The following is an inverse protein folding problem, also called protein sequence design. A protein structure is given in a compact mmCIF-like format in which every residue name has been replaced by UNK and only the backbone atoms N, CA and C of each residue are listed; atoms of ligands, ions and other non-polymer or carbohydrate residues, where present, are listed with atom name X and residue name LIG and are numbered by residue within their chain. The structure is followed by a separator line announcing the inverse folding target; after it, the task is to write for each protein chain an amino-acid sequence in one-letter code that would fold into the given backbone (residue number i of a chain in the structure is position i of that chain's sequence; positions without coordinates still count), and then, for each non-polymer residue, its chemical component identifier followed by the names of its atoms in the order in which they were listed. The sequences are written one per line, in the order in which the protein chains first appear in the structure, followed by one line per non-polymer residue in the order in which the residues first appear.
data_IF_808634451774
#
_entry.id   IF_808634451774
#
_cell.length_a   1.000
_cell.length_b   1.000
_cell.length_c   1.000
_cell.angle_alpha   90.00
_cell.angle_beta   90.00
_cell.angle_gamma   90.00
#
_symmetry.space_group_name_H-M   'P 1'
#
loop_
_entity.id
_entity.type
_entity.pdbx_description
1 polymer ?
#
# COMPACT_ATOMS: atom_id res chain seq x y z
N UNK A 1 31.69 -0.35 -10.48
CA UNK A 1 30.32 0.88 -9.84
C UNK A 1 29.08 0.26 -9.36
N UNK A 2 28.36 0.39 -8.19
CA UNK A 2 27.12 -0.52 -8.16
C UNK A 2 26.45 0.67 -8.70
N UNK A 3 25.35 -0.41 -9.20
CA UNK A 3 24.01 0.55 -9.80
C UNK A 3 23.04 0.86 -8.82
N UNK A 4 22.91 1.95 -8.88
CA UNK A 4 22.27 2.81 -7.76
C UNK A 4 20.64 2.15 -8.12
N UNK A 5 20.14 1.71 -6.93
CA UNK A 5 18.49 1.06 -6.72
C UNK A 5 17.89 1.48 -5.37
N UNK A 6 16.55 1.44 -5.94
CA UNK A 6 15.80 1.54 -4.22
C UNK A 6 14.83 1.13 -4.87
N UNK A 7 14.33 0.30 -3.56
CA UNK A 7 12.99 -0.91 -3.63
C UNK A 7 12.11 0.21 -2.98
N UNK A 8 11.00 0.47 -3.65
CA UNK A 8 9.83 0.92 -3.83
C UNK A 8 8.52 -0.01 -3.93
N UNK A 9 8.65 -1.14 -2.78
CA UNK A 9 7.35 -2.23 -2.82
C UNK A 9 7.71 -2.82 -2.06
N UNK A 10 7.46 -2.76 -0.67
CA UNK A 10 8.00 -3.70 0.44
C UNK A 10 6.91 -3.49 1.64
N UNK A 11 6.43 -4.53 1.74
CA UNK A 11 5.39 -5.30 3.40
C UNK A 11 6.26 -5.05 4.45
N UNK A 12 5.64 -4.31 5.41
CA UNK A 12 6.61 -4.48 7.11
C UNK A 12 5.36 -5.55 8.04
N UNK A 13 5.61 -6.01 9.03
CA UNK A 13 5.12 -6.34 10.50
C UNK A 13 3.33 -5.62 9.84
N UNK A 14 3.41 -4.63 10.03
CA UNK A 14 2.26 -3.69 9.51
C UNK A 14 1.44 -3.74 8.31
N UNK A 15 1.57 -4.77 7.60
CA UNK A 15 0.84 -5.31 6.47
C UNK A 15 0.32 -6.55 7.48
N UNK A 16 0.49 -7.10 8.50
CA UNK A 16 -0.15 -8.12 9.54
C UNK A 16 -0.21 -9.42 8.69
N UNK A 17 -0.97 -10.00 8.24
CA UNK A 17 -0.78 -11.33 7.37
C UNK A 17 0.52 -11.49 6.36
N UNK A 18 0.78 -10.30 5.73
CA UNK A 18 1.57 -10.32 4.44
C UNK A 18 2.56 -10.02 4.51
N UNK A 19 2.98 -9.38 6.01
CA UNK A 19 4.44 -8.91 6.19
C UNK A 19 5.35 -9.53 7.34
N UNK A 20 6.32 -9.70 7.47
CA UNK A 20 7.51 -10.34 8.32
C UNK A 20 8.06 -8.85 8.94
N UNK A 21 8.70 -8.30 7.70
CA UNK A 21 9.96 -7.03 8.59
C UNK A 21 9.54 -6.26 9.38
N UNK A 22 10.27 -6.08 10.34
CA UNK A 22 10.48 -5.30 11.63
C UNK A 22 11.06 -4.06 11.15
N UNK A 23 10.61 -3.18 11.44
CA UNK A 23 10.74 -1.57 10.63
C UNK A 23 12.44 -1.30 11.47
N UNK A 24 12.72 -0.98 12.74
CA UNK A 24 14.01 -1.47 12.81
C UNK A 24 15.13 -1.90 12.26
N UNK A 25 14.96 -3.13 11.92
CA UNK A 25 15.81 -4.21 11.58
C UNK A 25 16.25 -3.51 10.02
N UNK A 26 14.79 -3.22 8.85
CA UNK A 26 14.35 -2.69 7.94
C UNK A 26 15.42 -1.74 7.46
N UNK A 27 15.31 -0.60 8.58
CA UNK A 27 15.71 0.87 8.38
C UNK A 27 17.48 0.55 8.06
N UNK A 28 17.88 -0.62 9.54
CA UNK A 28 19.52 -0.34 9.68
C UNK A 28 19.90 -1.74 8.38
N UNK A 29 19.32 -2.71 7.87
CA UNK A 29 19.52 -3.49 7.04
C UNK A 29 19.72 -2.22 5.68
N UNK A 30 18.97 -1.32 5.36
CA UNK A 30 19.21 -0.92 4.15
C UNK A 30 20.05 0.11 4.19
N UNK A 31 20.18 0.56 5.33
CA UNK A 31 22.05 1.64 6.00
C UNK A 31 22.89 0.85 5.29
N UNK A 32 22.97 -0.52 5.90
CA UNK A 32 24.47 -1.02 5.80
C UNK A 32 24.43 -1.82 4.33
N UNK A 33 23.60 -1.64 3.91
CA UNK A 33 23.46 -1.87 1.95
C UNK A 33 24.06 -0.70 1.39
N UNK A 34 23.88 0.45 2.28
CA UNK A 34 24.40 1.80 1.26
C UNK A 34 23.21 2.16 0.78
N UNK A 35 22.04 1.79 0.33
CA UNK A 35 20.90 2.19 -0.18
C UNK A 35 20.11 3.55 0.38
N UNK A 36 20.05 4.43 -0.63
CA UNK A 36 19.86 6.45 -0.28
C UNK A 36 18.59 6.42 0.19
N UNK A 37 17.47 5.53 -0.19
CA UNK A 37 15.97 5.79 -0.22
C UNK A 37 15.32 4.23 -0.07
N UNK A 38 13.79 4.03 0.56
CA UNK A 38 13.67 3.59 0.96
C UNK A 38 11.83 3.20 0.38
N UNK A 39 11.51 2.78 0.13
CA UNK A 39 9.81 3.14 0.06
C UNK A 39 9.11 2.02 0.99
N UNK A 40 8.06 2.84 2.36
CA UNK A 40 7.22 1.66 2.81
C UNK A 40 5.64 0.95 2.45
N UNK A 41 5.49 0.54 1.87
CA UNK A 41 4.36 0.27 1.08
C UNK A 41 3.26 -0.95 1.49
N UNK A 42 3.29 -0.78 3.05
CA UNK A 42 1.96 -1.90 3.74
C UNK A 42 0.58 -1.66 2.40
N UNK A 43 0.08 -3.01 2.77
CA UNK A 43 -1.36 -3.29 2.18
C UNK A 43 -2.19 -1.91 3.05
N UNK A 44 -2.82 -1.33 1.81
CA UNK A 44 -4.05 -0.25 2.05
C UNK A 44 -3.87 -0.10 3.88
N UNK A 45 -2.57 0.32 4.28
CA UNK A 45 -2.51 1.25 5.47
C UNK A 45 -1.13 1.75 5.29
N UNK A 46 -1.59 2.59 6.77
CA UNK A 46 -0.09 3.58 6.29
C UNK A 46 0.16 3.57 8.34
N UNK A 47 -0.16 2.81 8.78
CA UNK A 47 0.24 2.32 10.39
C UNK A 47 1.46 2.22 10.91
N UNK A 48 2.49 1.62 10.13
CA UNK A 48 4.28 1.96 10.23
C UNK A 48 4.20 3.17 9.71
N UNK A 49 3.60 4.19 8.91
CA UNK A 49 4.36 5.08 8.59
C UNK A 49 5.37 6.51 9.49
N UNK A 50 4.86 6.81 10.76
CA UNK A 50 5.56 7.77 11.63
C UNK A 50 6.86 6.55 12.57
N UNK A 51 6.54 5.56 12.31
CA UNK A 51 8.08 4.70 13.11
C UNK A 51 9.32 4.89 12.24
N UNK A 52 8.73 3.92 10.40
CA UNK A 52 9.56 4.43 9.49
C UNK A 52 10.21 5.64 9.24
N UNK A 53 9.22 6.70 9.47
CA UNK A 53 9.63 7.93 9.27
C UNK A 53 10.90 8.81 9.71
N UNK A 54 10.95 8.24 11.55
CA UNK A 54 11.19 8.39 12.08
C UNK A 54 12.84 7.81 12.37
N UNK A 55 12.99 6.58 11.93
CA UNK A 55 13.87 5.69 11.80
C UNK A 55 14.67 6.14 10.78
N UNK A 56 14.05 5.67 9.45
CA UNK A 56 14.61 6.36 8.38
C UNK A 56 15.53 7.39 8.03
N UNK A 57 14.88 8.81 8.73
CA UNK A 57 15.65 10.19 9.13
C UNK A 57 16.71 10.10 10.15
N UNK A 58 16.54 9.13 10.92
CA UNK A 58 17.58 9.06 11.99
C UNK A 58 18.93 8.27 11.52
N UNK A 59 18.53 7.43 10.48
CA UNK A 59 19.36 6.41 9.50
C UNK A 59 20.34 7.22 8.32
N UNK A 60 19.75 8.56 8.23
CA UNK A 60 20.09 9.33 7.21
C UNK A 60 19.71 8.91 5.88
N UNK A 61 18.40 7.99 5.80
CA UNK A 61 18.12 7.32 4.42
C UNK A 61 16.53 8.38 4.20
N UNK A 62 16.73 8.53 2.93
CA UNK A 62 15.31 9.04 2.36
C UNK A 62 14.05 8.07 2.59
N UNK A 63 13.08 8.39 2.89
CA UNK A 63 11.91 7.53 3.31
C UNK A 63 10.94 7.96 2.19
N UNK A 64 10.45 6.88 1.36
CA UNK A 64 9.15 7.35 0.73
C UNK A 64 7.95 6.42 1.14
N UNK A 65 6.49 7.22 1.08
CA UNK A 65 5.54 7.12 1.55
C UNK A 65 4.75 6.38 0.40
N UNK A 66 4.10 5.25 0.49
CA UNK A 66 3.18 4.45 -0.41
C UNK A 66 2.23 3.35 0.94
N UNK A 67 1.60 3.05 -0.32
CA UNK A 67 0.71 1.60 0.04
C UNK A 67 0.52 1.09 -0.92
N UNK A 68 0.71 -0.55 -0.50
CA UNK A 68 0.14 -1.37 -1.82
C UNK A 68 -1.28 -1.51 -1.66
N UNK A 69 -2.54 -1.22 -3.07
CA UNK A 69 -3.30 -1.10 -3.10
C UNK A 69 -4.49 -2.52 -3.64
N UNK A 70 -5.88 -2.76 -3.06
CA UNK A 70 -6.46 -3.15 -3.62
C UNK A 70 -7.26 -2.44 -4.80
N UNK A 71 -7.69 -3.03 -6.05
CA UNK A 71 -8.74 -2.42 -6.96
C UNK A 71 -9.77 -3.03 -7.25
N UNK A 72 -11.55 -2.92 -7.28
CA UNK A 72 -12.07 -4.06 -7.39
C UNK A 72 -11.81 -4.31 -9.08
N UNK A 73 -11.63 -5.58 -9.06
CA UNK A 73 -12.22 -6.34 -10.65
C UNK A 73 -13.71 -6.68 -10.71
N UNK A 74 -14.04 -5.96 -11.60
CA UNK A 74 -15.31 -5.91 -12.08
C UNK A 74 -15.91 -7.36 -12.80
N UNK A 75 -15.15 -8.35 -13.21
CA UNK A 75 -14.99 -9.39 -13.79
C UNK A 75 -14.90 -10.54 -13.01
N UNK A 76 -13.99 -10.25 -11.58
CA UNK A 76 -14.48 -11.55 -10.73
C UNK A 76 -13.76 -10.90 -9.52
N UNK A 77 -14.74 -10.94 -8.20
CA UNK A 77 -14.81 -10.12 -7.21
C UNK A 77 -13.68 -10.93 -6.32
N UNK A 78 -13.28 -12.04 -6.27
CA UNK A 78 -12.04 -12.57 -5.35
C UNK A 78 -10.72 -12.52 -6.11
N UNK A 79 -10.91 -11.69 -6.77
CA UNK A 79 -9.25 -11.86 -7.36
C UNK A 79 -9.28 -10.44 -7.69
N UNK A 80 -8.89 -9.44 -6.58
CA UNK A 80 -9.16 -8.04 -6.79
C UNK A 80 -7.49 -7.49 -7.54
N UNK A 81 -7.32 -6.61 -8.29
CA UNK A 81 -5.87 -5.85 -8.95
C UNK A 81 -5.46 -5.39 -7.78
N UNK A 82 -3.91 -5.55 -8.05
CA UNK A 82 -2.82 -4.70 -7.62
C UNK A 82 -2.71 -3.63 -7.92
N UNK A 83 -2.34 -2.15 -6.93
CA UNK A 83 -1.86 -1.16 -7.53
C UNK A 83 -1.20 -0.64 -6.43
N UNK A 84 0.15 -0.14 -6.88
CA UNK A 84 1.64 0.69 -5.90
C UNK A 84 0.96 2.08 -5.64
N UNK A 85 0.69 3.08 -5.06
CA UNK A 85 0.74 4.30 -4.88
C UNK A 85 1.96 4.95 -4.06
N UNK A 86 2.98 5.94 -4.57
CA UNK A 86 3.68 6.42 -3.52
C UNK A 86 3.40 7.79 -3.56
N UNK A 87 3.66 9.02 -2.26
CA UNK A 87 3.25 10.21 -2.22
C UNK A 87 4.76 10.62 -2.79
N UNK A 88 4.21 11.89 -3.55
CA UNK A 88 5.32 12.26 -4.38
C UNK A 88 5.45 13.83 -3.56
N UNK A 89 4.28 14.20 -2.80
CA UNK A 89 4.20 15.64 -1.59
C UNK A 89 2.89 15.58 -0.89
N UNK A 90 2.79 16.93 -0.20
CA UNK A 90 2.05 16.59 0.93
C UNK A 90 0.56 16.40 0.65
N UNK A 91 0.59 16.88 -0.64
CA UNK A 91 -1.26 16.80 -1.54
C UNK A 91 -1.40 15.09 -1.95
N UNK A 92 -0.45 14.36 -2.60
CA UNK A 92 -0.42 13.13 -2.76
C UNK A 92 0.03 12.32 -1.37
N UNK A 93 0.63 12.91 -0.35
CA UNK A 93 0.13 12.30 0.80
C UNK A 93 -1.27 12.09 1.48
N UNK A 94 -1.99 13.44 1.29
CA UNK A 94 -3.31 13.81 2.04
C UNK A 94 -4.30 12.79 1.09
N UNK A 95 -4.21 13.19 -0.41
CA UNK A 95 -5.20 11.69 -1.60
C UNK A 95 -4.83 10.68 -1.11
N UNK A 96 -3.88 9.90 -0.85
CA UNK A 96 -3.53 8.76 -0.58
C UNK A 96 -3.77 7.94 0.55
N UNK A 97 -3.92 9.15 2.07
CA UNK A 97 -4.61 8.63 3.03
C UNK A 97 -6.46 8.96 3.00
N UNK A 98 -6.83 9.69 2.13
CA UNK A 98 -8.05 9.70 1.86
C UNK A 98 -8.48 8.28 1.15
N UNK A 99 -7.74 8.05 0.08
CA UNK A 99 -8.20 6.97 -0.23
C UNK A 99 -8.28 5.60 0.07
N UNK A 100 -7.07 5.49 0.80
CA UNK A 100 -7.00 4.54 2.19
C UNK A 100 -8.34 4.52 2.98
N UNK A 101 -8.39 5.78 3.48
CA UNK A 101 -9.76 5.91 4.24
C UNK A 101 -11.29 5.80 3.73
N UNK A 102 -11.31 5.82 2.24
CA UNK A 102 -12.39 5.51 1.73
C UNK A 102 -12.60 4.14 1.18
N UNK A 103 -11.61 3.40 1.03
CA UNK A 103 -11.61 1.83 0.85
C UNK A 103 -11.89 1.10 2.20
N UNK A 104 -11.11 1.67 3.65
CA UNK A 104 -12.07 0.78 4.69
C UNK A 104 -13.48 1.61 5.23
N UNK A 105 -14.06 2.47 4.60
CA UNK A 105 -15.39 3.21 5.18
C UNK A 105 -16.16 2.43 4.39
N UNK A 106 -16.32 2.62 2.72
CA UNK A 106 -17.09 2.51 1.94
C UNK A 106 -16.64 0.90 0.83
N UNK A 107 -15.45 0.64 0.89
CA UNK A 107 -14.74 -0.64 -0.41
C UNK A 107 -14.37 -2.24 0.96
N UNK A 108 -14.80 -2.04 2.29
CA UNK A 108 -14.41 -2.88 2.63
C UNK A 108 -14.81 -4.21 2.27
N UNK A 109 -14.51 -5.44 2.07
CA UNK A 109 -15.16 -6.36 1.71
C UNK A 109 -14.34 -7.71 2.44
N UNK A 110 -14.85 -8.57 3.09
CA UNK A 110 -14.03 -9.74 3.68
C UNK A 110 -13.21 -9.48 4.35
N UNK A 111 -12.52 -8.58 5.35
CA UNK A 111 -12.19 -7.75 6.23
C UNK A 111 -10.89 -6.94 4.99
N UNK A 112 -10.95 -7.00 3.78
CA UNK A 112 -9.59 -6.24 3.18
C UNK A 112 -10.36 -4.83 2.95
N UNK A 113 -9.59 -3.96 2.25
CA UNK A 113 -10.16 -2.50 2.05
C UNK A 113 -9.90 -2.94 0.31
N UNK A 114 -11.06 -2.69 -0.35
CA UNK A 114 -11.13 -2.90 -1.60
C UNK A 114 -11.59 -1.40 -2.68
N UNK A 115 -10.33 -1.05 -3.24
CA UNK A 115 -10.86 1.04 -3.60
C UNK A 115 -11.52 0.55 -5.32
N UNK A 116 -12.82 1.69 -5.24
CA UNK A 116 -13.14 1.64 -6.62
C UNK A 116 -12.09 2.50 -7.76
N UNK A 117 -11.32 1.88 -9.03
CA UNK A 117 -10.57 2.70 -9.77
C UNK A 117 -11.03 3.96 -9.83
N UNK A 118 -12.48 4.68 -10.29
CA UNK A 118 -12.56 6.07 -10.42
C UNK A 118 -12.37 6.85 -9.35
N UNK A 119 -11.89 5.94 -7.87
CA UNK A 119 -11.62 7.24 -6.77
C UNK A 119 -10.15 7.22 -6.91
N UNK A 120 -9.26 6.53 -7.43
CA UNK A 120 -8.33 6.13 -7.96
C UNK A 120 -7.66 7.51 -8.28
N UNK A 121 -8.38 7.50 -10.15
CA UNK A 121 -8.43 8.33 -11.25
C UNK A 121 -8.86 9.90 -10.58
N UNK A 122 -9.73 9.57 -9.91
CA UNK A 122 -9.87 11.17 -9.48
C UNK A 122 -9.13 11.81 -8.23
N UNK A 123 -8.40 11.00 -7.60
CA UNK A 123 -7.18 11.47 -6.33
C UNK A 123 -6.05 11.74 -6.66
N UNK A 124 -4.95 11.43 -8.20
CA UNK A 124 -4.16 10.92 -8.73
C UNK A 124 -3.21 12.64 -8.54
N UNK A 125 -3.29 13.30 -8.01
CA UNK A 125 -2.43 14.60 -7.71
C UNK A 125 -1.66 14.36 -6.92
N UNK A 126 -0.52 14.63 -7.03
CA UNK A 126 0.87 14.18 -6.26
C UNK A 126 0.84 12.74 -6.00
N UNK A 127 0.34 11.93 -6.69
CA UNK A 127 0.63 10.30 -6.44
C UNK A 127 1.92 10.12 -7.83
N UNK A 128 2.41 8.70 -7.49
CA UNK A 128 3.13 7.75 -8.80
C UNK A 128 2.50 6.54 -8.39
N UNK A 129 2.13 6.31 -9.34
CA UNK A 129 1.54 4.56 -9.67
C UNK A 129 2.12 4.21 -10.35
N UNK A 130 2.63 2.96 -9.40
CA UNK A 130 2.78 1.04 -10.17
C UNK A 130 2.12 0.69 -10.30
N UNK A 131 1.95 -0.18 -11.69
CA UNK A 131 0.67 -1.09 -12.37
C UNK A 131 0.49 -2.32 -11.63
N UNK A 132 0.90 -2.80 -10.29
CA UNK A 132 0.86 -3.78 -10.08
C UNK A 132 1.67 -5.45 -10.56
N UNK A 133 2.56 -5.12 -11.57
CA UNK A 133 2.71 -6.40 -12.25
C UNK A 133 2.33 -7.24 -12.54
N UNK A 134 2.42 -8.28 -12.60
CA UNK A 134 1.12 -9.90 -13.12
C UNK A 134 -0.25 -9.61 -12.20
N UNK A 135 0.04 -9.40 -11.11
CA UNK A 135 -1.32 -9.11 -10.33
C UNK A 135 -2.51 -7.68 -10.64
N UNK A 136 -1.60 -6.90 -11.24
CA UNK A 136 -2.40 -5.89 -12.12
C UNK A 136 -2.98 -5.69 -12.69
N UNK A 137 -4.48 -4.74 -13.52
CA UNK A 137 -5.01 -4.47 -13.68
C UNK A 137 -4.50 -4.85 -15.34
N UNK A 138 -3.77 -4.08 -15.62
CA UNK A 138 -2.89 -4.23 -17.11
C UNK A 138 -2.20 -5.80 -17.54
N UNK A 139 -1.33 -6.12 -16.32
CA UNK A 139 -0.28 -7.13 -16.07
C UNK A 139 -1.52 -8.51 -16.58
N UNK A 140 -2.43 -8.48 -15.97
CA UNK A 140 -3.37 -9.76 -15.88
C UNK A 140 -4.12 -9.67 -17.19
N UNK A 141 -4.62 -8.54 -17.73
CA UNK A 141 -4.81 -8.71 -19.50
C UNK A 141 -3.56 -8.97 -19.97
N UNK A 142 -2.50 -8.78 -20.33
CA UNK A 142 -1.61 -8.81 -21.05
C UNK A 142 -1.24 -10.69 -20.70
N UNK A 143 -1.63 -11.07 -19.80
CA UNK A 143 -1.19 -12.29 -19.69
C UNK A 143 -2.57 -13.53 -20.00
N UNK A 144 -3.16 -13.09 -20.64
CA UNK A 144 -5.18 -13.24 -20.81
C UNK A 144 -4.94 -13.01 -22.36
N UNK A 145 -3.51 -12.75 -22.94
CA UNK A 145 -3.57 -12.38 -24.65
C UNK A 145 -4.98 -11.40 -24.79
N UNK A 146 -5.23 -10.31 -23.96
CA UNK A 146 -6.20 -9.27 -23.98
C UNK A 146 -5.23 -7.90 -24.49
N UNK A 147 -4.28 -7.61 -25.37
CA UNK A 147 -3.12 -6.43 -25.37
C UNK A 147 -3.90 -5.43 -25.68
N UNK A 148 -4.94 -5.56 -26.54
CA UNK A 148 -5.84 -4.41 -27.02
C UNK A 148 -6.31 -4.00 -26.03
N UNK A 149 -6.86 -4.25 -24.96
CA UNK A 149 -7.65 -4.13 -23.64
C UNK A 149 -6.52 -3.31 -22.71
N UNK A 150 -5.09 -4.13 -22.69
CA UNK A 150 -4.22 -3.52 -21.99
C UNK A 150 -3.77 -2.13 -22.34
N UNK A 151 -3.60 -2.01 -23.91
CA UNK A 151 -3.45 -0.45 -24.14
C UNK A 151 -4.37 0.52 -24.09
N UNK A 152 -6.01 -0.10 -23.79
CA UNK A 152 -6.69 1.48 -23.91
C UNK A 152 -6.68 1.57 -22.14
N UNK A 153 -6.88 0.49 -21.22
CA UNK A 153 -6.34 0.73 -19.73
C UNK A 153 -5.20 1.21 -19.74
N UNK A 154 -3.79 1.27 -20.27
CA UNK A 154 -3.06 1.87 -20.16
C UNK A 154 -3.31 3.83 -20.46
N UNK A 155 -3.83 3.80 -21.58
CA UNK A 155 -4.28 4.87 -21.72
C UNK A 155 -5.24 5.88 -20.79
N UNK A 156 -5.69 5.31 -20.09
CA UNK A 156 -6.93 5.48 -19.49
C UNK A 156 -5.62 5.87 -17.66
N UNK A 157 -4.72 5.38 -17.48
CA UNK A 157 -3.80 5.54 -16.54
C UNK A 157 -3.10 6.48 -16.61
N UNK A 158 -2.59 6.96 -17.82
CA UNK A 158 -1.69 8.12 -18.45
C UNK A 158 -2.36 9.02 -18.20
N UNK A 159 -4.00 8.83 -18.61
CA UNK A 159 -4.46 10.04 -18.90
C UNK A 159 -4.81 10.47 -17.46
N UNK A 160 -4.68 10.11 -16.31
CA UNK A 160 -4.88 10.01 -14.85
C UNK A 160 -3.51 10.44 -13.90
N UNK A 161 -2.56 9.88 -14.68
CA UNK A 161 -0.96 10.16 -14.12
C UNK A 161 0.21 10.12 -15.24
N UNK A 162 -0.21 11.52 -15.72
CA UNK A 162 1.03 12.03 -17.16
C UNK A 162 2.27 12.36 -16.43
N UNK A 163 2.83 11.20 -16.77
CA UNK A 163 4.54 11.01 -16.61
C UNK A 163 4.74 9.91 -15.70
N UNK A 164 3.66 9.86 -14.95
CA UNK A 164 3.54 9.35 -13.15
C UNK A 164 2.95 7.79 -13.20
N UNK A 165 2.94 7.40 -14.58
CA UNK A 165 2.31 5.90 -14.72
C UNK A 165 3.38 4.77 -14.87
N UNK A 166 4.03 3.64 -13.99
CA UNK A 166 4.83 3.43 -14.60
C UNK A 166 4.56 1.64 -14.80
N UNK A 167 5.02 0.95 -15.76
CA UNK A 167 5.06 -0.50 -15.57
C UNK A 167 5.94 -1.39 -14.79
N UNK A 168 5.35 -1.79 -13.86
CA UNK A 168 6.13 -2.52 -12.80
C UNK A 168 6.55 -4.36 -13.10
N UNK A 169 7.72 -4.18 -13.16
CA UNK A 169 8.63 -5.13 -13.53
C UNK A 169 8.69 -6.18 -12.42
N UNK A 170 8.78 -7.30 -12.22
CA UNK A 170 8.99 -7.93 -11.08
C UNK A 170 9.63 -9.49 -11.81
N UNK A 171 10.59 -9.65 -10.57
CA UNK A 171 11.58 -11.33 -11.10
C UNK A 171 11.71 -11.89 -9.60
N UNK A 172 10.43 -11.93 -8.86
CA UNK A 172 10.69 -13.04 -7.85
C UNK A 172 10.14 -14.96 -8.42
N UNK A 173 10.06 -14.64 -8.97
CA UNK A 173 10.25 -16.50 -9.58
C UNK A 173 8.57 -17.23 -9.64
N UNK A 174 7.60 -16.48 -9.64
CA UNK A 174 6.43 -17.06 -9.48
C UNK A 174 5.99 -17.38 -10.73
N UNK A 175 5.06 -17.96 -11.10
CA UNK A 175 4.80 -18.64 -12.50
C UNK A 175 4.27 -17.19 -13.37
N UNK A 176 4.00 -16.89 -14.50
CA UNK A 176 3.59 -16.16 -15.63
C UNK A 176 4.68 -14.79 -15.49
N UNK A 177 5.88 -14.49 -14.05
CA UNK A 177 6.55 -13.27 -14.01
C UNK A 177 6.90 -12.87 -15.01
N UNK A 178 7.89 -13.66 -15.89
CA UNK A 178 9.05 -13.59 -16.90
C UNK A 178 8.13 -13.09 -18.40
N UNK A 179 6.59 -13.97 -18.28
CA UNK A 179 6.07 -13.88 -19.67
C UNK A 179 5.24 -12.33 -19.45
N UNK A 180 4.72 -11.66 -18.09
CA UNK A 180 4.58 -10.65 -18.01
C UNK A 180 5.62 -9.40 -18.00
N UNK A 181 6.75 -9.89 -18.10
CA UNK A 181 7.92 -8.90 -17.66
C UNK A 181 7.81 -8.46 -19.72
N UNK A 182 8.24 -9.76 -20.33
CA UNK A 182 8.36 -9.64 -22.00
C UNK A 182 7.40 -8.58 -22.05
N UNK A 183 5.91 -8.61 -22.09
CA UNK A 183 4.49 -8.38 -22.54
C UNK A 183 4.58 -7.00 -22.23
N UNK A 184 4.92 -6.03 -21.19
CA UNK A 184 4.88 -5.40 -20.28
C UNK A 184 5.88 -4.43 -20.71
N UNK A 185 7.21 -4.91 -21.16
CA UNK A 185 8.20 -4.43 -21.94
C UNK A 185 8.07 -4.02 -23.38
N UNK A 186 7.14 -4.78 -24.12
CA UNK A 186 6.37 -4.85 -25.25
C UNK A 186 5.89 -3.76 -25.40
N UNK A 187 4.73 -3.65 -24.51
CA UNK A 187 4.02 -2.48 -24.41
C UNK A 187 4.65 -1.23 -24.25
N UNK A 188 5.44 -1.01 -23.16
CA UNK A 188 6.14 0.11 -22.78
C UNK A 188 6.88 0.64 -23.82
N UNK A 189 7.55 0.33 -24.77
CA UNK A 189 8.51 0.06 -26.20
C UNK A 189 7.62 1.04 -26.64
N UNK A 190 6.17 0.28 -27.44
CA UNK A 190 5.40 0.60 -28.34
C UNK A 190 4.15 1.61 -27.86
N UNK A 191 4.24 2.09 -26.58
CA UNK A 191 3.77 3.06 -25.76
C UNK A 191 4.57 4.42 -25.64
N UNK A 192 5.90 3.89 -24.93
CA UNK A 192 6.50 5.65 -24.66
C UNK A 192 6.81 5.18 -23.30
N UNK A 193 5.48 4.30 -22.73
CA UNK A 193 5.58 3.74 -20.74
C UNK A 193 6.88 3.96 -20.19
N UNK A 194 7.23 4.74 -19.20
CA UNK A 194 8.41 3.89 -18.32
C UNK A 194 8.19 2.88 -17.50
N UNK A 195 9.35 2.08 -17.69
CA UNK A 195 8.96 0.67 -16.53
C UNK A 195 9.60 1.16 -15.58
N UNK A 196 9.30 0.29 -14.32
CA UNK A 196 10.26 0.20 -13.09
C UNK A 196 10.23 -1.33 -12.55
N UNK A 197 11.89 -1.58 -12.13
CA UNK A 197 11.78 -2.86 -11.13
C UNK A 197 11.57 -2.62 -9.89
N UNK A 198 10.55 -3.51 -9.29
CA UNK A 198 10.61 -3.90 -7.55
C UNK A 198 10.93 -5.22 -7.23
N UNK A 199 11.15 -5.45 -5.77
CA UNK A 199 11.07 -7.20 -5.45
C UNK A 199 9.88 -7.43 -4.48
N UNK A 200 9.04 -6.87 -4.83
CA UNK A 200 7.90 -6.94 -3.92
C UNK A 200 8.02 -7.80 -2.58
N UNK A 201 9.04 -7.48 -1.90
CA UNK A 201 9.61 -7.50 -0.48
C UNK A 201 8.39 -7.80 0.69
N UNK A 202 8.93 -8.68 1.25
CA UNK A 202 8.45 -9.83 2.38
C UNK A 202 8.60 -10.04 3.42
N UNK A 203 10.12 -10.12 3.27
CA UNK A 203 11.01 -10.42 4.57
C UNK A 203 12.34 -9.58 4.05
N UNK A 204 13.33 -10.05 5.03
CA UNK A 204 14.88 -9.41 5.30
C UNK A 204 15.78 -10.23 4.59
N UNK A 205 15.55 -11.40 4.69
CA UNK A 205 16.64 -12.49 4.38
C UNK A 205 15.93 -13.77 4.28
N UNK A 206 16.71 -14.08 3.06
CA UNK A 206 16.00 -15.42 2.20
C UNK A 206 15.64 -16.52 2.94
N UNK A 207 16.56 -16.87 4.36
CA UNK A 207 15.86 -17.61 5.17
C UNK A 207 14.60 -17.65 5.73
N UNK A 208 14.51 -16.10 5.92
CA UNK A 208 12.91 -15.83 6.49
C UNK A 208 11.64 -16.46 5.67
N UNK A 209 11.68 -16.75 4.26
CA UNK A 209 10.67 -17.33 3.86
C UNK A 209 9.35 -18.38 4.59
N UNK A 210 9.99 -18.99 5.15
CA UNK A 210 9.53 -20.13 5.76
C UNK A 210 8.74 -19.65 7.69
N UNK A 211 9.07 -18.52 7.59
CA UNK A 211 8.69 -17.97 9.15
C UNK A 211 7.55 -16.92 7.93
N UNK A 212 7.51 -16.39 7.00
CA UNK A 212 6.20 -15.57 6.09
C UNK A 212 5.54 -16.70 5.98
N UNK A 213 5.58 -17.78 5.14
CA UNK A 213 4.84 -18.78 4.85
C UNK A 213 3.78 -19.66 6.47
N UNK A 214 4.93 -19.20 7.27
CA UNK A 214 3.91 -19.52 8.47
C UNK A 214 3.12 -18.42 8.93
N UNK A 215 3.50 -17.53 9.12
CA UNK A 215 2.44 -16.41 8.96
C UNK A 215 1.59 -16.65 8.42
N UNK A 216 1.40 -16.77 7.08
CA UNK A 216 0.59 -16.51 5.82
C UNK A 216 -0.04 -17.70 6.41
N UNK A 217 -0.08 -18.90 6.65
CA UNK A 217 -0.98 -20.09 6.88
C UNK A 217 -1.71 -20.13 8.39
N UNK A 218 -1.02 -19.21 9.21
CA UNK A 218 -1.98 -18.60 10.55
C UNK A 218 -2.99 -17.91 9.93
N UNK A 219 -2.70 -16.96 9.24
CA UNK A 219 -3.85 -15.89 8.76
C UNK A 219 -4.60 -16.60 7.75
N UNK A 220 -4.37 -17.29 6.87
CA UNK A 220 -5.28 -18.09 6.16
C UNK A 220 -6.33 -19.69 7.26
N UNK A 221 -5.83 -19.71 8.67
CA UNK A 221 -6.24 -20.85 9.09
C UNK A 221 -6.09 -22.27 9.01
N UNK A 222 -4.88 -22.41 8.18
CA UNK A 222 -4.73 -23.62 7.83
C UNK A 222 -3.32 -24.09 8.07
N UNK A 223 -3.19 -25.58 7.99
CA UNK A 223 -1.56 -25.55 8.56
C UNK A 223 -0.58 -25.41 6.81
N UNK A 224 0.86 -25.42 7.82
CA UNK A 224 1.54 -24.92 6.72
C UNK A 224 1.58 -26.15 5.37
N UNK A 225 1.14 -27.64 5.87
CA UNK A 225 1.59 -28.61 4.89
C UNK A 225 0.27 -29.59 4.00
N UNK A 226 -1.00 -27.94 4.63
CA UNK A 226 -2.19 -28.47 3.53
C UNK A 226 -2.24 -28.23 2.68
N UNK A 227 -2.76 -29.19 1.46
CA UNK A 227 -2.14 -29.45 -0.14
C UNK A 227 -3.48 -28.78 -0.58
N UNK A 228 -4.20 -27.85 0.06
CA UNK A 228 -5.36 -26.98 -0.34
C UNK A 228 -4.50 -25.40 -0.33
N UNK A 229 -3.29 -25.24 0.08
CA UNK A 229 -2.88 -23.93 0.43
C UNK A 229 -2.04 -23.49 -0.99
N UNK A 230 -2.69 -22.37 -1.64
CA UNK A 230 -2.17 -22.06 -2.69
C UNK A 230 -0.76 -20.91 -1.76
N UNK A 231 0.10 -21.94 -2.26
CA UNK A 231 1.45 -20.65 -2.20
C UNK A 231 2.06 -19.85 -3.24
N UNK A 232 1.71 -18.74 -2.68
CA UNK A 232 1.49 -17.00 -3.46
C UNK A 232 3.05 -16.51 -3.53
N UNK A 233 3.91 -16.87 -2.75
CA UNK A 233 5.24 -16.62 -2.37
C UNK A 233 6.36 -17.28 -2.75
N UNK A 234 7.58 -16.72 -3.12
CA UNK A 234 8.59 -17.71 -3.07
C UNK A 234 9.39 -16.92 -2.33
N UNK A 235 11.03 -18.12 -2.10
CA UNK A 235 12.15 -16.97 -1.10
C UNK A 235 12.82 -15.98 -1.54
N UNK A 236 12.58 -15.39 -3.20
CA UNK A 236 13.25 -14.48 -3.70
C UNK A 236 12.53 -13.17 -3.69
N UNK A 237 11.68 -12.90 -2.05
CA UNK A 237 11.06 -11.88 -1.71
C UNK A 237 11.42 -11.44 -0.58
N UNK A 238 12.71 -11.35 -0.61
CA UNK A 238 13.48 -11.16 0.22
C UNK A 238 14.24 -9.17 -0.15
N UNK A 239 14.61 -8.62 1.06
CA UNK A 239 15.65 -7.65 0.61
C UNK A 239 16.66 -7.42 0.23
N UNK A 240 16.53 -7.94 -1.37
CA UNK A 240 17.95 -7.86 -2.33
C UNK A 240 19.07 -6.50 -2.27
N UNK A 241 19.83 -6.70 -2.14
CA UNK A 241 20.89 -5.59 -2.66
C UNK A 241 20.82 -5.25 -3.87
N UNK A 242 21.49 -3.85 -4.06
CA UNK A 242 21.29 -3.35 -5.34
C UNK A 242 22.16 -4.42 -6.16
N UNK A 243 23.09 -4.71 -6.43
CA UNK A 243 23.86 -5.63 -6.85
C UNK A 243 23.04 -6.92 -7.67
N UNK A 244 22.81 -7.23 -6.22
CA UNK A 244 21.33 -8.60 -6.60
C UNK A 244 20.57 -8.02 -8.05
N UNK A 245 19.86 -7.22 -7.82
CA UNK A 245 18.93 -6.39 -8.43
C UNK A 245 19.22 -6.12 -9.86
N UNK A 246 20.26 -5.53 -9.46
CA UNK A 246 21.20 -4.84 -10.79
C UNK A 246 21.57 -6.65 -11.84
N UNK A 247 21.98 -7.18 -11.02
CA UNK A 247 22.24 -8.55 -11.89
C UNK A 247 21.14 -9.25 -12.43
N UNK A 248 19.54 -9.10 -11.86
CA UNK A 248 18.41 -9.85 -11.85
C UNK A 248 17.92 -8.82 -13.16
N UNK A 249 17.95 -7.82 -13.44
CA UNK A 249 17.27 -6.91 -14.74
C UNK A 249 18.83 -5.97 -15.48
N UNK A 250 19.67 -6.46 -15.49
CA UNK A 250 20.81 -6.68 -16.32
C UNK A 250 20.41 -6.48 -17.93
N UNK A 251 19.04 -6.61 -18.28
CA UNK A 251 18.66 -6.36 -19.45
C UNK A 251 17.64 -5.35 -19.48
N UNK A 252 17.28 -4.82 -18.53
CA UNK A 252 16.61 -3.77 -18.50
C UNK A 252 17.11 -2.84 -17.71
N UNK A 253 18.27 -2.11 -17.50
CA UNK A 253 19.15 -0.90 -16.97
C UNK A 253 18.35 -0.19 -16.13
N UNK A 254 17.09 0.37 -17.60
CA UNK A 254 15.96 1.31 -17.51
C UNK A 254 15.38 1.31 -16.27
N UNK A 255 15.16 0.23 -15.72
CA UNK A 255 13.73 -0.25 -14.88
C UNK A 255 14.59 0.03 -13.42
N UNK A 256 15.73 -0.15 -13.22
CA UNK A 256 16.43 -0.09 -12.30
C UNK A 256 16.73 1.92 -11.93
N UNK A 257 17.10 2.25 -13.08
CA UNK A 257 17.34 3.97 -12.69
C UNK A 257 15.92 4.31 -12.43
N UNK A 258 15.13 3.98 -13.30
CA UNK A 258 13.34 4.56 -12.81
C UNK A 258 13.59 4.61 -11.33
N UNK A 259 13.72 3.46 -10.52
CA UNK A 259 13.43 3.42 -9.26
C UNK A 259 13.99 4.77 -8.48
N UNK A 260 15.26 5.10 -8.85
CA UNK A 260 16.23 6.61 -8.55
C UNK A 260 15.51 7.33 -8.81
N UNK A 261 14.74 7.34 -10.09
CA UNK A 261 14.05 8.45 -10.51
C UNK A 261 13.02 8.86 -9.62
N UNK A 262 12.11 7.80 -9.23
CA UNK A 262 10.78 7.76 -8.48
C UNK A 262 10.91 8.11 -7.34
N UNK A 263 12.61 7.98 -6.29
CA UNK A 263 12.89 8.58 -5.44
C UNK A 263 13.35 9.93 -5.31
N UNK A 264 13.49 10.14 -6.28
CA UNK A 264 13.85 11.86 -6.43
C UNK A 264 12.49 12.31 -6.24
N UNK A 265 11.70 12.38 -7.22
CA UNK A 265 10.38 12.84 -6.86
C UNK A 265 9.70 12.75 -5.61
N UNK A 266 9.76 12.07 -4.92
CA UNK A 266 8.84 11.24 -3.67
C UNK A 266 9.54 12.73 -2.36
N UNK A 267 8.99 13.19 -2.20
CA UNK A 267 9.77 14.12 -0.74
C UNK A 267 8.11 14.56 0.10
N UNK A 268 7.86 14.07 0.77
CA UNK A 268 6.70 14.08 2.12
C UNK A 268 7.28 14.48 3.20
N UNK A 269 7.21 15.83 4.01
CA UNK A 269 7.44 16.10 4.93
C UNK A 269 6.34 15.75 5.99
N UNK A 270 6.56 14.73 6.69
CA UNK A 270 5.62 14.44 7.84
C UNK A 270 5.74 15.48 9.28
N UNK A 271 4.90 15.97 9.51
CA UNK A 271 4.97 17.25 10.55
C UNK A 271 4.81 16.41 11.59
N UNK A 272 5.86 16.33 12.76
CA UNK A 272 5.61 15.56 13.96
C UNK A 272 5.69 16.78 14.60
N UNK A 273 4.91 16.27 15.93
CA UNK A 273 5.36 17.66 17.36
C UNK A 273 4.33 18.56 17.47
N UNK A 274 3.67 18.34 16.56
CA UNK A 274 2.63 19.37 16.31
C UNK A 274 1.12 18.88 16.85
N UNK A 275 0.12 19.51 17.59
CA UNK A 275 -0.93 19.25 18.21
C UNK A 275 -2.11 19.19 17.44
N UNK A 276 -2.70 18.75 16.62
CA UNK A 276 -3.75 19.29 16.14
C UNK A 276 -5.63 18.65 16.43
N UNK A 277 -5.77 19.78 17.33
CA UNK A 277 -7.22 19.11 17.82
C UNK A 277 -8.12 19.41 16.64
N UNK A 278 -9.02 18.58 16.78
CA UNK A 278 -10.25 19.29 16.01
C UNK A 278 -11.02 19.87 16.63
N UNK A 279 -11.64 21.10 15.25
CA UNK A 279 -12.68 21.88 15.74
C UNK A 279 -13.62 21.62 15.92
N UNK A 280 -14.71 21.31 16.91
CA UNK A 280 -16.03 20.75 16.92
C UNK A 280 -16.92 21.88 16.64
N UNK A 281 -17.54 22.15 15.95
CA UNK A 281 -18.85 23.21 15.55
C UNK A 281 -19.37 22.70 16.68
N UNK A 282 -19.77 24.15 16.96
CA UNK A 282 -20.61 24.47 18.15
C UNK A 282 -22.03 25.04 17.81
N UNK A 283 -23.10 25.09 18.49
CA UNK A 283 -24.16 26.23 18.02
C UNK A 283 -24.01 27.24 18.55
N UNK A 284 -24.58 28.24 17.69
CA UNK A 284 -24.27 29.47 17.93
C UNK A 284 -25.19 30.21 19.91
N UNK A 285 -24.44 30.87 20.01
CA UNK A 285 -24.93 31.05 21.56
C UNK A 285 -24.45 30.12 22.60
N UNK A 286 -23.71 29.04 22.56
CA UNK A 286 -23.08 27.88 23.36
C UNK A 286 -21.14 28.39 23.14
N UNK A 287 -21.06 28.22 24.57
CA UNK A 287 -19.94 27.55 25.30
C UNK A 287 -19.04 26.54 24.78
N UNK A 288 -18.14 26.04 24.23
CA UNK A 288 -17.47 24.48 24.57
C UNK A 288 -18.02 23.79 25.60
N UNK A 289 -18.02 24.52 26.61
CA UNK A 289 -17.93 23.59 27.73
C UNK A 289 -19.61 23.01 28.10
N UNK A 290 -21.28 24.33 27.77
CA UNK A 290 -22.10 24.51 27.74
C UNK A 290 -22.67 23.26 27.18
N UNK A 291 -22.13 22.95 25.62
CA UNK A 291 -22.53 22.39 24.68
C UNK A 291 -22.03 20.38 25.05
N UNK A 292 -20.74 20.99 25.42
CA UNK A 292 -19.94 19.61 25.76
C UNK A 292 -21.00 18.68 27.11
N UNK A 293 -21.54 20.13 27.99
CA UNK A 293 -22.29 19.06 29.58
C UNK A 293 -23.61 18.86 28.42
N UNK A 294 -24.17 19.46 27.55
CA UNK A 294 -26.03 19.29 27.10
C UNK A 294 -25.65 17.99 26.75
N UNK A 295 -24.67 18.31 25.23
CA UNK A 295 -24.76 16.40 24.56
C UNK A 295 -24.38 15.09 25.47
N UNK A 296 -23.75 15.19 26.50
CA UNK A 296 -23.08 14.34 27.93
C UNK A 296 -24.36 14.13 28.47
N UNK A 297 -25.11 15.08 28.64
CA UNK A 297 -26.30 14.82 29.27
C UNK A 297 -27.78 14.38 28.83
N UNK A 298 -27.57 14.72 27.44
CA UNK A 298 -28.51 14.20 26.23
C UNK A 298 -27.92 12.29 25.87
N UNK A 299 -26.90 12.15 25.72
CA UNK A 299 -26.54 10.71 25.61
C UNK A 299 -26.53 10.12 26.91
N UNK A 300 -26.71 10.42 27.91
CA UNK A 300 -26.94 9.59 29.29
C UNK A 300 -28.08 9.42 28.92
N UNK A 301 -28.88 10.37 29.00
CA UNK A 301 -30.47 10.03 28.88
C UNK A 301 -31.06 8.99 27.87
N UNK A 302 -30.64 9.01 26.74
CA UNK A 302 -30.69 8.28 25.67
C UNK A 302 -30.49 6.70 26.12
N UNK A 303 -29.20 6.99 26.87
CA UNK A 303 -28.51 5.26 26.94
C UNK A 303 -29.50 4.70 28.43
N UNK A 304 -29.92 5.46 29.13
CA UNK A 304 -30.65 5.35 30.35
C UNK A 304 -32.38 4.59 29.81
N UNK A 305 -32.65 5.47 29.12
CA UNK A 305 -34.27 4.91 28.36
C UNK A 305 -33.73 3.52 27.39
N UNK A 306 -32.24 3.62 26.75
CA UNK A 306 -32.09 1.78 25.99
C UNK A 306 -31.90 1.00 27.08
N UNK A 307 -31.27 0.96 28.39
CA UNK A 307 -30.91 0.24 29.20
C UNK A 307 -31.98 -0.13 30.22
N UNK A 308 -32.79 0.98 30.83
CA UNK A 308 -33.44 0.96 31.49
C UNK A 308 -35.11 1.34 30.28
N UNK A 309 -35.55 0.35 29.93
CA UNK A 309 -36.85 0.88 29.38
C UNK A 309 -37.99 0.89 30.10
N UNK A 310 -38.43 2.41 30.50
CA UNK A 310 -39.65 2.70 31.08
C UNK A 310 -40.82 1.24 31.46
N UNK A 311 -41.02 0.75 30.30
CA UNK A 311 -42.21 -0.55 30.43
C UNK A 311 -41.35 -1.73 31.45
N UNK A 312 -40.27 -1.45 31.75
CA UNK A 312 -39.40 -2.84 32.27
C UNK A 312 -39.35 -2.34 33.90
N UNK A 313 -38.53 -0.88 33.63
CA UNK A 313 -38.30 -0.16 35.27
C UNK A 313 -39.15 0.82 35.18
N UNK A 314 -40.11 1.27 35.97
CA UNK A 314 -40.52 2.27 35.72
C UNK A 314 -40.13 3.41 36.74
N UNK A 315 -40.32 4.41 36.21
CA UNK A 315 -39.41 5.97 36.73
C UNK A 315 -39.87 6.26 38.10
N UNK A 316 -40.73 5.67 39.07
CA UNK A 316 -41.19 6.25 40.23
C UNK A 316 -40.78 4.25 41.07
N UNK A 317 -40.29 3.73 40.57
CA UNK A 317 -39.55 2.13 41.25
C UNK A 317 -38.37 2.43 41.93
N UNK A 318 -38.40 2.23 43.54
CA UNK A 318 -37.36 2.56 44.30
C UNK A 318 -36.05 1.76 43.97
N UNK A 319 -36.13 0.38 42.91
CA UNK A 319 -35.36 -0.03 43.13
C UNK A 319 -34.15 0.59 41.93
#
# INVERSE_FOLDING_TARGET
MTVPFVHLRLHSEYSLVDGLVKLKSLVSTTAERAMPALALTDETNLFGLVKFYKAAQGAGLKPIIGSDLWLQNPHDESHPYRLTLLAMNDVGYRNLTELISKGWTHGQRQGRAILDKQWVLEQSEGLIALSGAREGEIGRHLLSDHEQDARVLLEEWQAAFPELFYLELVRTGRPLEEACVHASVKLAIETGTPVVATNDVRFLEREDYWAHETRVAIGEGKALDDPRRERRYTEEQYLKSPDEMAALFADIPEALENSVMIAERCSVDVRLGEIFLPEFGIPEGMTQDEFFRKVSHDGLTERLDFLFPAERYPRDSEE
#
